data_IF_802690068189
#
_entry.id   IF_802690068189
#
_cell.length_a   1.000
_cell.length_b   1.000
_cell.length_c   1.000
_cell.angle_alpha   90.00
_cell.angle_beta   90.00
_cell.angle_gamma   90.00
#
_symmetry.space_group_name_H-M   'P 1'
#
loop_
_entity.id
_entity.type
_entity.pdbx_description
1 polymer ?
#
# COMPACT_ATOMS: atom_id res chain seq x y z
N UNK A 1 -13.36 2.92 0.51
CA UNK A 1 -11.82 3.02 0.78
C UNK A 1 -11.23 4.86 0.16
N UNK A 2 -12.18 5.03 -0.41
CA UNK A 2 -12.02 6.41 -1.25
C UNK A 2 -12.07 8.08 -0.02
N UNK A 3 -13.25 7.86 0.45
CA UNK A 3 -12.94 8.47 1.69
C UNK A 3 -11.87 8.82 2.30
N UNK A 4 -11.75 7.67 3.33
CA UNK A 4 -10.84 7.30 4.11
C UNK A 4 -9.26 7.29 3.44
N UNK A 5 -9.29 7.60 2.08
CA UNK A 5 -7.31 7.88 1.54
C UNK A 5 -7.63 9.21 1.55
N UNK A 6 -8.57 10.00 1.56
CA UNK A 6 -8.69 11.34 0.93
C UNK A 6 -8.43 12.40 2.25
N UNK A 7 -8.40 11.81 3.67
CA UNK A 7 -8.32 11.99 4.94
C UNK A 7 -7.49 11.35 5.54
N UNK A 8 -6.90 10.38 5.09
CA UNK A 8 -5.53 9.49 6.06
C UNK A 8 -4.53 10.34 6.13
N UNK A 9 -3.79 10.57 7.28
CA UNK A 9 -2.16 10.76 7.19
C UNK A 9 -1.56 9.90 7.06
N UNK A 10 -0.28 10.04 6.00
CA UNK A 10 0.90 8.83 6.17
C UNK A 10 1.46 8.51 7.01
N UNK A 11 1.60 9.36 8.14
CA UNK A 11 2.39 8.85 9.86
C UNK A 11 1.46 9.68 10.92
N UNK A 12 2.05 9.58 11.63
CA UNK A 12 1.92 10.06 13.16
C UNK A 12 1.80 11.08 13.38
N UNK A 13 2.80 11.49 13.45
CA UNK A 13 3.69 12.45 13.50
C UNK A 13 5.05 13.32 13.08
N UNK A 14 5.48 12.75 11.65
CA UNK A 14 6.36 13.29 10.76
C UNK A 14 6.34 13.66 9.44
N UNK A 15 6.83 13.24 8.55
CA UNK A 15 6.47 13.58 6.99
C UNK A 15 5.23 13.12 6.78
N UNK A 16 4.42 14.18 6.17
CA UNK A 16 2.79 13.94 5.31
C UNK A 16 2.04 13.48 6.76
N UNK A 17 2.07 13.57 8.51
CA UNK A 17 1.73 13.14 9.18
C UNK A 17 -0.22 14.24 9.41
N UNK A 18 -0.72 15.11 8.15
CA UNK A 18 -1.57 15.78 7.96
C UNK A 18 -3.04 15.25 7.36
N UNK A 19 -4.16 15.39 7.32
CA UNK A 19 -5.27 15.15 6.50
C UNK A 19 -5.06 15.31 5.01
N UNK A 20 -4.91 13.99 4.41
CA UNK A 20 -4.61 13.66 3.05
C UNK A 20 -3.42 13.63 2.41
N UNK A 21 -2.18 13.71 4.04
CA UNK A 21 -0.97 13.33 3.79
C UNK A 21 -0.63 11.93 2.82
N UNK A 22 -1.41 11.14 3.35
CA UNK A 22 -1.16 9.76 2.82
C UNK A 22 -1.35 9.42 0.88
N UNK A 23 -2.32 10.18 0.74
CA UNK A 23 -2.72 10.44 -1.07
C UNK A 23 -1.28 11.81 -1.79
N UNK A 24 -1.07 12.54 -1.00
CA UNK A 24 0.09 13.20 -1.64
C UNK A 24 1.50 12.49 -1.41
N UNK A 25 1.75 11.53 -0.35
CA UNK A 25 2.73 10.71 -0.26
C UNK A 25 2.37 9.41 -1.20
N UNK A 26 1.44 8.92 -1.73
CA UNK A 26 1.43 8.16 -2.86
C UNK A 26 1.77 8.87 -3.95
N UNK A 27 1.01 9.55 -4.23
CA UNK A 27 0.90 10.39 -5.38
C UNK A 27 2.75 10.62 -5.89
N UNK A 28 3.31 10.93 -5.03
CA UNK A 28 5.14 11.49 -4.88
C UNK A 28 5.62 10.20 -5.18
N UNK A 29 5.00 8.99 -4.54
CA UNK A 29 6.08 8.10 -5.14
C UNK A 29 5.51 7.40 -6.27
N UNK A 30 4.25 7.29 -6.42
CA UNK A 30 3.93 6.89 -7.96
C UNK A 30 4.17 7.75 -9.09
N UNK A 31 4.61 8.54 -9.05
CA UNK A 31 5.26 9.84 -9.70
C UNK A 31 6.83 9.48 -9.66
N UNK A 32 7.59 9.02 -8.95
CA UNK A 32 8.62 8.50 -8.78
C UNK A 32 9.20 7.49 -9.40
N UNK A 33 8.61 6.43 -9.19
CA UNK A 33 8.02 5.31 -9.60
C UNK A 33 8.07 5.07 -11.46
N UNK A 34 7.41 6.58 -11.89
CA UNK A 34 7.24 6.35 -13.38
C UNK A 34 8.61 6.71 -13.71
N UNK A 35 9.18 8.06 -13.67
CA UNK A 35 10.17 8.68 -13.64
C UNK A 35 11.45 7.73 -14.06
N UNK A 36 11.44 6.47 -12.53
CA UNK A 36 12.31 5.24 -13.18
C UNK A 36 12.27 4.74 -14.13
N UNK A 37 10.52 4.04 -14.39
CA UNK A 37 10.67 2.98 -15.30
C UNK A 37 11.19 3.88 -16.60
N UNK A 38 11.10 5.24 -17.02
CA UNK A 38 11.37 5.88 -18.30
C UNK A 38 12.41 5.73 -18.13
N UNK A 39 13.62 5.67 -17.07
CA UNK A 39 15.05 5.35 -16.89
C UNK A 39 15.39 4.40 -17.36
N UNK A 40 14.74 3.21 -16.65
CA UNK A 40 14.92 1.80 -16.77
C UNK A 40 13.41 0.98 -17.98
N UNK A 41 14.05 0.77 -19.07
CA UNK A 41 12.75 0.67 -19.89
C UNK A 41 12.33 -0.73 -20.02
N UNK A 42 13.34 -1.51 -18.91
CA UNK A 42 12.50 -3.51 -18.61
C UNK A 42 11.98 -3.21 -17.51
N UNK A 43 11.35 -2.14 -16.69
CA UNK A 43 10.90 -2.70 -15.65
C UNK A 43 9.67 -2.46 -15.93
N UNK A 44 8.84 -3.36 -15.40
CA UNK A 44 7.16 -3.62 -15.40
C UNK A 44 6.55 -1.88 -15.10
N UNK A 45 6.12 -1.20 -15.47
CA UNK A 45 5.13 0.16 -15.49
C UNK A 45 4.32 -0.51 -14.47
N UNK A 46 3.81 -1.34 -14.78
CA UNK A 46 2.15 -1.45 -14.08
C UNK A 46 2.14 -2.15 -13.15
N UNK A 47 3.42 -2.80 -12.85
CA UNK A 47 3.46 -3.76 -11.42
C UNK A 47 4.45 -2.96 -10.75
N UNK A 48 4.84 -1.89 -10.98
CA UNK A 48 5.66 -1.03 -10.57
C UNK A 48 4.88 -0.09 -9.73
N UNK A 49 3.99 0.46 -10.58
CA UNK A 49 2.54 1.52 -10.15
C UNK A 49 1.97 1.14 -9.09
N UNK A 50 1.39 -0.32 -9.25
CA UNK A 50 0.31 -1.26 -8.61
C UNK A 50 0.96 -1.18 -6.87
N UNK A 51 2.21 -1.61 -6.87
CA UNK A 51 3.20 -1.60 -5.78
C UNK A 51 3.29 -0.24 -5.13
N UNK A 52 3.34 0.95 -5.76
CA UNK A 52 3.52 2.19 -5.38
C UNK A 52 2.28 2.87 -4.54
N UNK A 53 0.83 2.23 -5.27
CA UNK A 53 -0.37 2.71 -4.61
C UNK A 53 -0.82 1.95 -3.26
N UNK A 54 -0.05 0.50 -3.44
CA UNK A 54 -0.51 -0.56 -2.68
C UNK A 54 0.60 -0.44 -1.13
N UNK A 55 1.33 -0.16 -1.27
CA UNK A 55 2.37 -0.22 -0.22
C UNK A 55 1.88 0.69 1.03
N UNK A 56 1.88 1.85 0.98
CA UNK A 56 0.89 2.30 2.19
C UNK A 56 -0.59 2.07 2.58
N UNK A 57 -0.91 1.60 1.70
CA UNK A 57 -3.20 1.76 1.61
C UNK A 57 -3.29 1.33 3.18
N UNK A 58 -2.68 0.34 3.79
CA UNK A 58 -2.83 -0.44 5.06
C UNK A 58 -2.94 1.26 5.78
N UNK A 59 -2.48 1.69 5.61
CA UNK A 59 -2.02 3.15 6.94
C UNK A 59 -3.56 3.62 7.39
N UNK A 60 -4.48 3.30 6.32
CA UNK A 60 -5.88 3.82 6.17
C UNK A 60 -6.42 3.27 7.76
N UNK A 61 -6.03 1.50 7.85
CA UNK A 61 -6.69 1.00 9.22
C UNK A 61 -5.50 0.67 10.30
N UNK A 62 -4.26 1.26 9.96
CA UNK A 62 -3.39 1.18 11.10
C UNK A 62 -3.47 2.32 12.22
N UNK A 63 -4.41 3.89 11.63
CA UNK A 63 -4.55 4.88 12.08
C UNK A 63 -5.81 4.63 12.56
N UNK A 64 -6.05 5.43 13.81
CA UNK A 64 -7.42 5.45 14.34
C UNK A 64 -8.44 7.04 13.51
N UNK A 65 -7.36 7.77 13.20
CA UNK A 65 -8.08 8.95 12.27
C UNK A 65 -8.51 9.59 13.36
N UNK A 66 -8.34 10.87 13.32
CA UNK A 66 -9.26 12.29 13.72
C UNK A 66 -7.92 12.71 14.76
N UNK A 67 -8.01 14.32 15.94
CA UNK A 67 -7.55 15.29 15.81
C UNK A 67 -5.73 14.22 16.67
N UNK A 68 -6.22 12.98 17.32
CA UNK A 68 -4.75 12.52 18.29
C UNK A 68 -4.59 11.37 17.48
N UNK A 69 -4.40 11.23 16.21
CA UNK A 69 -4.41 10.35 15.42
C UNK A 69 -3.19 9.23 15.95
N UNK A 70 -3.61 7.98 16.56
CA UNK A 70 -2.88 6.80 17.18
C UNK A 70 -2.82 5.98 16.30
N UNK A 71 -1.84 5.25 16.82
CA UNK A 71 -2.29 3.56 16.19
C UNK A 71 -3.46 2.93 16.71
N UNK A 72 -3.91 2.25 15.80
CA UNK A 72 -5.26 0.61 16.12
C UNK A 72 -4.83 -0.17 16.97
N UNK A 73 -5.13 -1.12 17.91
CA UNK A 73 -4.80 -2.25 18.12
C UNK A 73 -4.37 -3.15 16.97
N UNK A 74 -4.71 -3.11 16.03
CA UNK A 74 -4.72 -3.98 14.48
C UNK A 74 -3.04 -3.65 14.32
N UNK A 75 -3.68 -1.70 13.83
CA UNK A 75 -2.06 -1.70 13.48
C UNK A 75 -1.13 -1.84 14.16
N UNK A 76 -1.09 -1.81 15.21
CA UNK A 76 0.20 -1.91 16.94
C UNK A 76 0.45 -3.50 16.07
N UNK A 77 0.01 -4.40 16.03
CA UNK A 77 0.27 -5.90 16.24
C UNK A 77 0.11 -6.49 15.11
N UNK A 78 0.16 -5.95 13.63
CA UNK A 78 -0.41 -6.48 12.68
C UNK A 78 0.50 -5.62 11.51
N UNK A 79 0.77 -4.29 11.59
CA UNK A 79 1.27 -3.42 10.63
C UNK A 79 0.60 -2.85 9.53
N UNK A 80 0.86 -2.12 8.89
CA UNK A 80 -0.24 -1.65 7.64
C UNK A 80 -0.03 -2.46 6.13
N UNK A 81 1.32 -3.08 6.04
CA UNK A 81 1.53 -4.23 5.12
C UNK A 81 0.58 -5.40 5.55
N UNK A 82 0.76 -5.98 6.44
CA UNK A 82 -0.20 -7.21 6.57
C UNK A 82 -1.96 -6.99 6.54
N UNK A 83 -1.73 -5.79 6.96
CA UNK A 83 -3.50 -5.47 6.83
C UNK A 83 -3.80 -5.25 5.65
N UNK A 84 -3.06 -4.27 4.55
CA UNK A 84 -3.68 -4.27 3.23
C UNK A 84 -3.46 -5.46 2.60
N UNK A 85 -2.61 -6.23 2.18
CA UNK A 85 -2.72 -7.63 2.17
C UNK A 85 -4.40 -8.85 2.70
N UNK A 86 -4.45 -8.42 3.70
CA UNK A 86 -5.60 -9.06 4.13
C UNK A 86 -6.82 -8.38 3.65
N UNK A 87 -6.84 -6.83 3.49
CA UNK A 87 -7.75 -6.56 2.53
C UNK A 87 -7.86 -6.76 1.23
N UNK A 88 -7.13 -7.05 0.95
CA UNK A 88 -6.85 -7.18 -0.99
C UNK A 88 -7.23 -8.39 -1.16
N UNK A 89 -6.99 -9.57 -0.45
CA UNK A 89 -6.88 -10.68 -0.58
C UNK A 89 -8.26 -11.08 -0.27
N UNK A 90 -9.23 -10.39 0.73
CA UNK A 90 -10.95 -10.59 0.71
C UNK A 90 -11.44 -10.09 -0.47
N UNK A 91 -10.74 -8.73 -1.04
CA UNK A 91 -11.96 -7.75 -2.21
C UNK A 91 -11.31 -8.76 -3.40
N UNK A 92 -10.49 -9.29 -3.59
CA UNK A 92 -10.21 -10.28 -4.67
C UNK A 92 -10.76 -11.57 -4.44
N UNK A 93 -10.89 -12.34 -3.42
CA UNK A 93 -11.48 -13.33 -3.25
C UNK A 93 -13.34 -13.28 -3.79
N UNK A 94 -13.50 -11.95 -3.26
CA UNK A 94 -15.16 -11.66 -3.65
C UNK A 94 -15.90 -11.18 -5.08
N UNK A 95 -14.70 -10.84 -5.82
CA UNK A 95 -14.68 -10.30 -6.98
C UNK A 95 -14.31 -11.16 -7.74
N UNK A 96 -14.33 -12.75 -7.42
CA UNK A 96 -14.05 -13.69 -8.86
C UNK A 96 -12.49 -13.89 -9.28
N UNK A 97 -12.17 -13.00 -8.56
CA UNK A 97 -10.73 -13.15 -9.34
C UNK A 97 -9.85 -13.98 -8.20
N UNK A 98 -10.24 -14.94 -7.83
CA UNK A 98 -9.54 -16.31 -7.29
C UNK A 98 -8.00 -16.31 -7.93
N UNK A 99 -6.79 -15.93 -7.49
CA UNK A 99 -5.88 -16.54 -8.26
C UNK A 99 -5.74 -18.01 -8.77
N UNK A 100 -6.59 -17.84 -9.74
CA UNK A 100 -5.96 -18.98 -11.04
C UNK A 100 -4.93 -18.38 -11.43
N UNK A 101 -4.13 -19.15 -11.63
CA UNK A 101 -2.61 -18.90 -12.02
C UNK A 101 -2.19 -17.60 -11.85
N UNK A 102 -1.19 -17.54 -10.76
CA UNK A 102 -0.33 -17.01 -10.61
C UNK A 102 1.07 -18.01 -11.04
N UNK A 103 1.16 -17.61 -12.92
CA UNK A 103 2.59 -18.00 -13.77
C UNK A 103 3.50 -17.97 -12.74
N UNK A 104 4.27 -18.49 -11.92
CA UNK A 104 5.80 -18.40 -11.87
C UNK A 104 5.81 -17.43 -10.67
N UNK A 105 5.65 -17.24 -9.31
CA UNK A 105 5.76 -16.74 -8.18
C UNK A 105 6.77 -18.02 -7.88
N UNK A 106 8.02 -17.84 -8.28
CA UNK A 106 8.93 -18.79 -7.76
C UNK A 106 9.67 -18.87 -6.60
N UNK A 107 8.98 -20.32 -5.93
CA UNK A 107 9.04 -19.83 -4.34
C UNK A 107 10.96 -20.08 -4.14
N UNK A 108 11.48 -19.66 -4.76
CA UNK A 108 13.57 -19.50 -5.05
C UNK A 108 13.66 -17.97 -4.28
N UNK A 109 12.85 -17.28 -4.48
CA UNK A 109 12.85 -15.91 -3.65
C UNK A 109 12.36 -15.76 -2.53
N UNK A 110 11.98 -16.55 -1.38
CA UNK A 110 12.23 -16.94 -0.15
C UNK A 110 13.24 -17.52 0.53
N UNK A 111 14.07 -18.01 -0.55
CA UNK A 111 15.12 -19.12 0.39
C UNK A 111 16.24 -18.14 0.35
N UNK A 112 16.90 -17.05 -0.15
CA UNK A 112 18.03 -15.53 -0.07
C UNK A 112 17.99 -15.63 1.97
N UNK A 113 18.52 -16.49 2.37
CA UNK A 113 19.57 -15.87 3.89
C UNK A 113 19.71 -14.54 3.90
#
# INVERSE_FOLDING_TARGET
IRVPLLTAPAAKSVHHAWVGGLLEHTLSVATLCLRFCDHYPDLDRQTLLAGAICHDLGKIWEFSGGLANDYTDAGRLVGHINLCLGKLDRHLAKSGHRGADRPGMDRRFLQTK
#
